data_IF_219820556384
#
_entry.id   IF_219820556384
#
_cell.length_a   1.000
_cell.length_b   1.000
_cell.length_c   1.000
_cell.angle_alpha   90.00
_cell.angle_beta   90.00
_cell.angle_gamma   90.00
#
_symmetry.space_group_name_H-M   'P 1'
#
loop_
_entity.id
_entity.type
_entity.pdbx_description
1 polymer ?
#
# COMPACT_ATOMS: atom_id res chain seq x y z
N UNK A 1 30.00 -34.50 -31.15
CA UNK A 1 29.74 -33.36 -30.41
C UNK A 1 28.73 -33.32 -29.56
N UNK A 2 29.20 -33.91 -28.49
CA UNK A 2 27.89 -33.97 -27.80
C UNK A 2 26.91 -32.50 -27.10
N UNK A 3 25.95 -32.34 -27.84
CA UNK A 3 25.14 -31.39 -27.32
C UNK A 3 24.39 -31.55 -26.16
N UNK A 4 25.28 -30.62 -24.66
CA UNK A 4 24.95 -31.12 -23.41
C UNK A 4 23.44 -29.79 -24.07
N UNK A 5 21.86 -30.23 -23.39
CA UNK A 5 21.05 -30.12 -23.58
C UNK A 5 20.87 -29.31 -22.32
N UNK A 6 21.24 -28.13 -22.16
CA UNK A 6 21.12 -26.93 -20.97
C UNK A 6 19.39 -26.31 -21.43
N UNK A 7 18.94 -26.62 -20.27
CA UNK A 7 17.31 -26.46 -20.46
C UNK A 7 17.53 -24.89 -19.25
N UNK A 8 17.11 -23.61 -20.16
CA UNK A 8 17.23 -22.62 -19.70
C UNK A 8 15.74 -22.03 -19.51
N UNK A 9 15.34 -21.50 -18.07
CA UNK A 9 14.36 -20.41 -18.13
C UNK A 9 14.38 -19.56 -18.42
N UNK A 10 13.68 -19.17 -19.53
CA UNK A 10 13.47 -17.72 -20.13
C UNK A 10 12.79 -17.19 -19.50
N UNK A 11 12.23 -15.86 -18.89
CA UNK A 11 11.29 -15.20 -18.25
C UNK A 11 11.34 -13.67 -19.02
N UNK A 12 10.02 -13.66 -19.83
CA UNK A 12 9.86 -12.21 -20.67
C UNK A 12 8.81 -11.50 -20.11
N UNK A 13 8.99 -9.48 -20.11
CA UNK A 13 8.31 -8.80 -19.57
C UNK A 13 7.91 -7.81 -20.67
N UNK A 14 6.56 -7.77 -20.88
CA UNK A 14 6.00 -6.78 -22.09
C UNK A 14 5.20 -5.38 -21.17
N UNK A 15 6.05 -4.49 -21.34
CA UNK A 15 5.52 -2.69 -20.55
C UNK A 15 5.37 -1.53 -22.11
N UNK A 16 4.71 -0.86 -21.46
CA UNK A 16 4.37 -0.17 -22.49
C UNK A 16 4.96 1.27 -22.23
N UNK A 17 6.64 1.02 -22.39
CA UNK A 17 7.02 1.53 -21.87
C UNK A 17 8.59 2.03 -23.27
N UNK A 18 8.70 3.15 -24.01
CA UNK A 18 9.57 3.86 -24.78
C UNK A 18 10.93 4.21 -24.49
N UNK A 19 11.73 2.72 -23.73
CA UNK A 19 12.84 3.23 -22.71
C UNK A 19 13.53 2.28 -23.10
N UNK A 20 14.84 2.11 -22.94
CA UNK A 20 15.94 1.34 -22.89
C UNK A 20 15.36 0.20 -22.43
N UNK A 21 15.37 -1.28 -22.05
CA UNK A 21 15.04 -2.16 -21.93
C UNK A 21 15.84 -2.72 -20.30
N UNK A 22 17.06 -2.46 -20.14
CA UNK A 22 17.93 -2.75 -18.80
C UNK A 22 16.83 -1.46 -17.98
N UNK A 23 16.77 0.12 -18.48
CA UNK A 23 16.21 0.81 -16.94
C UNK A 23 14.38 0.48 -16.97
N UNK A 24 13.78 -0.26 -18.05
CA UNK A 24 12.25 -1.16 -17.70
C UNK A 24 12.46 -2.17 -16.37
N UNK A 25 13.30 -3.01 -16.85
CA UNK A 25 13.42 -3.98 -15.74
C UNK A 25 14.03 -3.44 -14.37
N UNK A 26 15.13 -2.92 -14.07
CA UNK A 26 15.20 -2.07 -12.76
C UNK A 26 14.00 -1.54 -12.43
N UNK A 27 12.74 -0.30 -13.15
CA UNK A 27 12.26 -0.27 -12.75
C UNK A 27 11.19 -1.25 -12.37
N UNK A 28 10.96 -2.37 -12.90
CA UNK A 28 9.80 -3.38 -12.80
C UNK A 28 10.46 -3.97 -11.13
N UNK A 29 11.98 -4.01 -11.17
CA UNK A 29 12.16 -4.69 -9.81
C UNK A 29 11.93 -3.79 -8.57
N UNK A 30 12.12 -2.54 -9.06
CA UNK A 30 11.80 -1.14 -7.78
C UNK A 30 10.23 -1.44 -7.56
N UNK A 31 9.61 -1.92 -8.28
CA UNK A 31 8.06 -1.89 -7.73
C UNK A 31 7.72 -3.20 -7.11
N UNK A 32 8.52 -4.31 -7.31
CA UNK A 32 8.66 -5.32 -6.53
C UNK A 32 8.99 -5.24 -5.03
N UNK A 33 8.20 -5.84 -4.01
CA UNK A 33 8.18 -5.75 -2.64
C UNK A 33 7.22 -4.90 -2.13
N UNK A 34 7.64 -3.48 -2.38
CA UNK A 34 6.90 -2.53 -1.90
C UNK A 34 4.91 -2.67 -1.84
N UNK A 35 4.11 -3.25 -2.61
CA UNK A 35 3.27 -4.09 -2.44
C UNK A 35 2.88 -4.59 -1.32
N UNK A 36 3.48 -5.87 -1.48
CA UNK A 36 3.32 -6.99 -0.41
C UNK A 36 3.73 -6.64 0.99
N UNK A 37 4.81 -5.80 1.37
CA UNK A 37 4.86 -5.43 2.46
C UNK A 37 3.29 -4.54 2.81
N UNK A 38 2.89 -3.88 2.29
CA UNK A 38 1.45 -2.50 2.42
C UNK A 38 0.58 -3.93 2.24
N UNK A 39 0.47 -4.77 1.72
CA UNK A 39 -0.49 -6.07 1.66
C UNK A 39 -0.55 -6.96 3.06
N UNK A 40 0.91 -6.78 3.15
CA UNK A 40 1.15 -7.63 4.82
C UNK A 40 0.54 -6.98 6.15
N UNK A 41 0.81 -6.02 6.03
CA UNK A 41 0.39 -4.84 7.12
C UNK A 41 -1.38 -4.94 6.93
N UNK A 42 -1.62 -4.61 5.72
CA UNK A 42 -3.52 -5.02 5.63
C UNK A 42 -3.71 -5.98 5.76
N UNK A 43 -3.09 -7.46 6.25
CA UNK A 43 -3.53 -8.62 5.76
C UNK A 43 -3.76 -8.77 7.31
N UNK A 44 -2.46 -8.53 8.48
CA UNK A 44 -1.93 -9.20 9.30
C UNK A 44 -2.00 -7.76 10.67
N UNK A 45 -1.65 -6.45 10.31
CA UNK A 45 -1.57 -6.03 11.65
C UNK A 45 -3.13 -4.90 11.28
N UNK A 46 -4.17 -4.40 10.54
CA UNK A 46 -5.04 -4.35 10.23
C UNK A 46 -6.37 -5.48 10.27
N UNK A 47 -6.18 -6.67 10.03
CA UNK A 47 -7.27 -8.08 9.88
C UNK A 47 -8.14 -8.21 8.93
N UNK A 48 -7.22 -7.79 7.88
CA UNK A 48 -7.95 -8.00 6.25
C UNK A 48 -8.56 -8.88 5.95
N UNK A 49 -7.55 -10.04 6.31
CA UNK A 49 -7.69 -11.20 5.91
C UNK A 49 -9.16 -12.14 6.93
N UNK A 50 -9.31 -11.16 7.89
CA UNK A 50 -10.16 -11.82 9.20
C UNK A 50 -11.65 -11.92 9.02
N UNK A 51 -12.53 -11.25 8.03
CA UNK A 51 -13.43 -11.82 8.05
C UNK A 51 -14.18 -12.48 6.71
N UNK A 52 -14.28 -14.15 7.05
CA UNK A 52 -14.90 -14.98 6.18
C UNK A 52 -16.60 -15.23 5.96
N UNK A 53 -16.96 -13.71 5.36
CA UNK A 53 -18.07 -14.07 4.50
C UNK A 53 -18.08 -14.75 3.48
N UNK A 54 -19.47 -15.43 3.25
CA UNK A 54 -19.75 -16.50 1.89
C UNK A 54 -19.81 -15.22 1.12
N UNK A 55 -20.65 -14.55 1.20
CA UNK A 55 -20.70 -13.06 0.08
C UNK A 55 -19.64 -12.01 -0.29
N UNK A 56 -19.54 -12.08 -1.76
CA UNK A 56 -18.88 -11.07 -2.32
C UNK A 56 -18.66 -9.68 -1.58
N UNK A 57 -20.06 -9.26 -1.28
CA UNK A 57 -20.18 -7.93 -0.90
C UNK A 57 -19.62 -7.58 0.04
N UNK A 58 -19.68 -8.28 1.13
CA UNK A 58 -19.62 -7.82 2.48
C UNK A 58 -17.85 -8.38 2.60
N UNK A 59 -17.37 -9.37 2.11
CA UNK A 59 -15.73 -8.92 1.43
C UNK A 59 -15.55 -7.86 0.86
N UNK A 60 -16.06 -7.63 -0.04
CA UNK A 60 -15.30 -6.30 -0.24
C UNK A 60 -15.81 -5.01 0.27
N UNK A 61 -16.73 -4.99 1.21
CA UNK A 61 -17.08 -3.67 1.60
C UNK A 61 -16.17 -3.61 3.21
N UNK A 62 -16.13 -4.95 3.93
CA UNK A 62 -14.97 -5.31 4.81
C UNK A 62 -13.31 -4.71 3.73
N UNK A 63 -13.02 -5.38 2.77
CA UNK A 63 -11.96 -4.42 2.55
C UNK A 63 -11.77 -3.05 2.00
N UNK A 64 -13.14 -2.28 1.94
CA UNK A 64 -13.16 -0.67 2.05
C UNK A 64 -13.17 -0.22 3.28
N UNK A 65 -13.12 -0.80 4.44
CA UNK A 65 -13.04 -0.36 6.09
C UNK A 65 -11.74 -0.67 6.08
N UNK A 66 -11.34 -1.37 5.48
CA UNK A 66 -9.59 -1.99 5.68
C UNK A 66 -9.07 -0.89 4.99
N UNK A 67 -8.92 -0.42 3.53
CA UNK A 67 -8.19 0.33 3.17
C UNK A 67 -8.57 2.20 3.96
N UNK A 68 -9.61 2.23 4.64
CA UNK A 68 -10.30 3.82 5.26
C UNK A 68 -9.30 4.03 6.80
N UNK A 69 -9.23 2.05 7.73
CA UNK A 69 -8.32 2.29 8.31
C UNK A 69 -6.64 2.19 8.48
N UNK A 70 -6.37 1.69 7.29
CA UNK A 70 -4.89 1.86 6.92
C UNK A 70 -3.98 3.41 6.47
N UNK A 71 -5.51 4.09 5.50
CA UNK A 71 -5.35 5.71 5.19
C UNK A 71 -5.43 6.05 6.31
N UNK A 72 -6.44 6.36 7.78
CA UNK A 72 -6.20 7.03 8.29
C UNK A 72 -5.26 6.74 9.71
N UNK A 73 -4.23 5.38 9.82
CA UNK A 73 -3.21 5.22 10.58
C UNK A 73 -1.91 5.89 9.58
N UNK A 74 -1.78 5.87 8.28
CA UNK A 74 -1.00 6.99 7.81
C UNK A 74 -1.18 8.31 7.74
N UNK A 75 -2.36 8.00 8.20
CA UNK A 75 -2.26 9.91 8.43
C UNK A 75 -2.21 10.10 10.03
N UNK A 76 -2.33 9.48 10.88
CA UNK A 76 -2.28 9.92 12.27
C UNK A 76 -0.32 9.80 12.28
N UNK A 77 0.47 8.63 11.90
CA UNK A 77 1.65 8.79 11.89
C UNK A 77 2.18 9.88 11.32
N UNK A 78 1.88 10.88 10.30
CA UNK A 78 2.13 11.56 9.70
C UNK A 78 1.74 13.07 10.54
N UNK A 79 0.54 12.66 11.80
CA UNK A 79 0.48 13.80 12.32
C UNK A 79 0.95 13.89 13.57
N UNK A 80 1.48 12.90 14.19
CA UNK A 80 2.31 12.46 15.81
C UNK A 80 3.75 13.15 15.25
N UNK A 81 4.08 13.05 14.10
CA UNK A 81 5.50 13.55 13.84
C UNK A 81 5.65 15.22 13.78
N UNK A 82 4.27 15.69 13.49
CA UNK A 82 4.16 17.09 13.84
C UNK A 82 2.99 17.40 14.84
N UNK A 83 3.52 17.27 15.57
CA UNK A 83 2.86 17.86 17.15
C UNK A 83 2.06 19.12 17.65
N UNK A 84 3.04 20.07 17.29
CA UNK A 84 3.16 21.53 17.02
C UNK A 84 2.07 22.54 16.24
N UNK A 85 1.71 21.55 14.92
CA UNK A 85 0.73 22.13 14.15
C UNK A 85 -0.59 21.47 14.53
N UNK A 86 -0.57 20.57 15.01
CA UNK A 86 -1.65 19.84 15.78
C UNK A 86 -2.38 20.61 16.44
N UNK A 87 -1.19 20.87 18.03
CA UNK A 87 -1.73 21.63 19.16
C UNK A 87 -2.33 22.86 18.90
N UNK A 88 -1.61 23.45 18.07
CA UNK A 88 -1.96 25.02 17.24
C UNK A 88 -3.41 25.14 16.38
N UNK A 89 -3.47 23.52 15.82
CA UNK A 89 -5.14 23.52 15.48
C UNK A 89 -6.24 23.33 16.15
N UNK A 90 -5.65 22.88 17.05
CA UNK A 90 -7.13 22.05 18.05
C UNK A 90 -7.13 23.26 19.12
N UNK A 91 -6.29 24.48 19.67
CA UNK A 91 -6.53 25.54 20.23
C UNK A 91 -7.35 26.39 19.22
N UNK A 92 -6.63 26.28 18.10
CA UNK A 92 -7.66 27.33 17.15
C UNK A 92 -9.29 27.05 17.16
N UNK A 93 -9.30 25.70 16.89
CA UNK A 93 -10.63 24.79 16.58
C UNK A 93 -11.74 25.05 17.77
N UNK A 94 -10.80 24.69 19.23
CA UNK A 94 -11.65 25.02 20.53
C UNK A 94 -11.85 26.45 21.13
N UNK A 95 -11.16 27.16 20.30
CA UNK A 95 -11.30 29.03 20.94
C UNK A 95 -12.83 29.27 19.68
N UNK A 96 -12.71 28.45 19.14
CA UNK A 96 -13.82 28.87 17.62
C UNK A 96 -15.21 28.72 18.29
N UNK A 97 -15.37 27.62 18.83
CA UNK A 97 -16.48 26.71 19.91
C UNK A 97 -16.56 27.63 21.29
N UNK A 98 -15.87 28.34 21.47
CA UNK A 98 -16.11 28.95 22.44
C UNK A 98 -16.25 30.83 22.31
N UNK A 99 -16.34 31.13 21.12
CA UNK A 99 -16.55 32.35 20.67
C UNK A 99 -18.18 32.40 20.21
N UNK A 100 -19.24 31.45 20.14
CA UNK A 100 -20.73 31.02 20.19
C UNK A 100 -21.44 30.53 21.56
#
# INVERSE_FOLDING_TARGET
>A
MDIKSQRHKVSGMVANLDREGEKTIHRLHERCGGSEEVHAVMKDDLAGGKLPSDDFGENAAWWWIMILAHNLNAMMKRFSINWQYFHNAIVSFGSFFENF
#
